data_IF_919246018792
#
_entry.id   IF_919246018792
#
_cell.length_a   1.000
_cell.length_b   1.000
_cell.length_c   1.000
_cell.angle_alpha   90.00
_cell.angle_beta   90.00
_cell.angle_gamma   90.00
#
_symmetry.space_group_name_H-M   'P 1'
#
loop_
_entity.id
_entity.type
_entity.pdbx_description
1 polymer ?
#
# COMPACT_ATOMS: atom_id res chain seq x y z
N UNK A 1 16.40 32.63 -37.46
CA UNK A 1 16.79 32.57 -35.98
C UNK A 1 15.15 33.06 -35.33
N UNK A 2 14.88 31.93 -35.10
CA UNK A 2 13.23 31.94 -34.37
C UNK A 2 13.66 32.32 -32.77
N UNK A 3 13.26 33.33 -32.14
CA UNK A 3 13.49 33.37 -30.79
C UNK A 3 12.48 32.45 -30.22
N UNK A 4 11.98 31.51 -29.54
CA UNK A 4 10.73 31.08 -28.86
C UNK A 4 10.28 32.27 -27.57
N UNK A 5 8.96 32.67 -28.16
CA UNK A 5 8.62 33.88 -27.13
C UNK A 5 8.59 32.88 -25.54
N UNK A 6 8.99 33.79 -24.56
CA UNK A 6 8.36 33.68 -23.23
C UNK A 6 7.27 32.46 -22.83
N UNK A 7 6.27 33.09 -23.53
CA UNK A 7 5.37 32.19 -23.24
C UNK A 7 5.36 30.62 -23.82
N UNK A 8 6.06 30.64 -24.55
CA UNK A 8 5.89 28.71 -25.18
C UNK A 8 6.54 28.23 -24.49
N UNK A 9 7.84 28.57 -23.92
CA UNK A 9 8.95 28.44 -22.88
C UNK A 9 8.56 28.00 -22.01
N UNK A 10 7.77 28.66 -21.40
CA UNK A 10 6.90 28.49 -19.96
C UNK A 10 5.84 27.75 -20.52
N UNK A 11 4.77 27.17 -21.36
CA UNK A 11 3.91 26.60 -21.32
C UNK A 11 4.59 25.01 -22.11
N UNK A 12 5.64 24.92 -22.30
CA UNK A 12 6.44 23.54 -22.60
C UNK A 12 6.97 23.00 -20.77
N UNK A 13 7.46 24.10 -19.73
CA UNK A 13 7.96 23.59 -18.95
C UNK A 13 6.62 23.12 -18.01
N UNK A 14 5.64 24.09 -18.03
CA UNK A 14 4.55 23.60 -17.51
C UNK A 14 3.95 22.27 -17.98
N UNK A 15 3.92 21.72 -19.07
CA UNK A 15 3.75 20.46 -19.78
C UNK A 15 4.27 19.97 -19.49
N UNK A 16 5.54 19.60 -19.87
CA UNK A 16 7.03 18.94 -18.83
C UNK A 16 6.65 18.62 -18.30
N UNK A 17 6.49 19.38 -16.67
CA UNK A 17 6.05 18.99 -15.90
C UNK A 17 4.90 18.29 -15.14
N UNK A 18 4.61 18.36 -15.79
CA UNK A 18 2.73 17.66 -15.82
C UNK A 18 3.06 16.06 -16.87
N UNK A 19 4.10 16.12 -17.41
CA UNK A 19 4.41 14.81 -17.88
C UNK A 19 5.16 14.23 -17.90
N UNK A 20 6.19 14.58 -16.91
CA UNK A 20 7.35 13.94 -16.24
C UNK A 20 7.26 13.18 -15.14
N UNK A 21 6.00 13.11 -14.74
CA UNK A 21 5.71 12.04 -13.44
C UNK A 21 4.28 11.39 -13.89
N UNK A 22 3.97 10.55 -14.40
CA UNK A 22 3.09 9.51 -14.06
C UNK A 22 3.38 8.90 -12.91
N UNK A 23 2.88 9.60 -11.92
CA UNK A 23 3.39 8.77 -10.93
C UNK A 23 2.38 7.85 -10.56
N UNK A 24 2.98 6.44 -10.32
CA UNK A 24 1.98 5.15 -10.30
C UNK A 24 1.78 4.98 -8.57
N UNK A 25 0.37 5.15 -8.43
CA UNK A 25 -0.58 5.25 -7.52
C UNK A 25 0.39 4.00 -6.63
N UNK A 26 -0.14 4.03 -5.39
CA UNK A 26 -0.03 2.73 -4.56
C UNK A 26 -1.08 1.63 -4.84
N UNK A 27 -2.12 1.64 -5.40
CA UNK A 27 -3.06 0.72 -6.13
C UNK A 27 -1.90 0.64 -7.01
N UNK A 28 -1.48 0.78 -8.55
CA UNK A 28 -0.52 0.98 -9.53
C UNK A 28 0.11 -0.03 -8.92
N UNK A 29 0.55 0.03 -8.17
CA UNK A 29 1.99 -0.35 -7.41
C UNK A 29 1.35 -1.73 -6.89
N UNK A 30 0.19 -2.02 -5.84
CA UNK A 30 -0.12 -3.17 -6.00
C UNK A 30 -0.50 -4.44 -7.10
N UNK A 31 -1.29 -3.16 -7.89
CA UNK A 31 -1.72 -4.05 -9.21
C UNK A 31 -0.90 -4.88 -9.83
N UNK A 32 0.31 -3.83 -10.28
CA UNK A 32 1.64 -4.67 -11.05
C UNK A 32 2.34 -5.73 -10.34
N UNK A 33 3.08 -5.25 -9.32
CA UNK A 33 3.35 -5.95 -8.62
C UNK A 33 3.14 -7.31 -7.56
N UNK A 34 2.32 -6.73 -6.90
CA UNK A 34 2.08 -7.69 -5.66
C UNK A 34 0.68 -8.61 -5.86
N UNK A 35 -0.43 -8.24 -6.54
CA UNK A 35 -1.29 -9.24 -6.77
C UNK A 35 -0.91 -10.16 -7.64
N UNK A 36 0.16 -9.88 -8.78
CA UNK A 36 0.58 -10.88 -10.01
C UNK A 36 1.33 -11.75 -8.99
N UNK A 37 2.33 -11.83 -7.89
CA UNK A 37 2.86 -13.07 -7.39
C UNK A 37 1.79 -13.29 -5.81
N UNK A 38 1.04 -12.61 -5.54
CA UNK A 38 -0.47 -13.37 -4.85
C UNK A 38 -1.08 -14.09 -5.70
N UNK A 39 -1.56 -14.14 -7.09
CA UNK A 39 -2.12 -15.20 -7.43
C UNK A 39 -1.30 -16.23 -8.30
N UNK A 40 -0.15 -16.04 -8.75
CA UNK A 40 0.67 -16.76 -8.88
C UNK A 40 1.14 -17.78 -7.79
N UNK A 41 1.68 -17.45 -6.61
CA UNK A 41 1.00 -18.26 -5.22
C UNK A 41 0.03 -19.01 -5.34
N UNK A 42 -1.37 -18.51 -5.24
CA UNK A 42 -2.59 -18.76 -5.47
C UNK A 42 -1.93 -20.34 -5.84
N UNK A 43 -2.41 -20.00 -7.16
CA UNK A 43 -2.35 -20.74 -8.52
C UNK A 43 -1.20 -22.54 -8.50
N UNK A 44 -0.30 -22.02 -7.70
CA UNK A 44 1.18 -23.06 -7.53
C UNK A 44 0.67 -23.80 -6.03
N UNK A 45 -0.11 -22.91 -5.24
CA UNK A 45 -0.84 -23.75 -3.77
C UNK A 45 -2.29 -24.47 -3.89
N UNK A 46 -2.77 -23.91 -5.39
CA UNK A 46 -4.43 -24.21 -5.12
C UNK A 46 -5.14 -25.67 -4.48
N UNK A 47 -4.48 -26.92 -4.75
CA UNK A 47 -4.76 -27.76 -4.47
C UNK A 47 -3.55 -28.52 -2.42
N UNK A 48 -3.27 -27.56 -2.04
CA UNK A 48 -2.60 -27.60 -0.89
C UNK A 48 -3.32 -26.85 0.23
N UNK A 49 -3.82 -25.44 -0.16
CA UNK A 49 -4.57 -24.95 0.15
C UNK A 49 -5.72 -25.46 1.16
N UNK A 50 -5.95 -25.08 2.08
CA UNK A 50 -7.24 -25.98 3.14
C UNK A 50 -7.67 -24.81 3.92
N UNK A 51 -9.35 -25.16 4.46
CA UNK A 51 -9.74 -23.69 4.80
C UNK A 51 -9.05 -23.27 6.45
N UNK A 52 -8.14 -24.42 7.38
CA UNK A 52 -7.44 -23.70 8.30
C UNK A 52 -6.19 -23.21 8.00
N UNK A 53 -5.33 -22.76 6.70
CA UNK A 53 -4.45 -21.54 6.18
C UNK A 53 -5.55 -20.36 5.68
N UNK A 54 -6.63 -20.55 5.21
CA UNK A 54 -6.88 -19.02 5.44
C UNK A 54 -7.81 -18.58 6.60
N UNK A 55 -7.64 -19.25 8.03
CA UNK A 55 -8.20 -19.08 9.05
C UNK A 55 -6.82 -18.53 9.62
N UNK A 56 -5.70 -18.99 9.68
CA UNK A 56 -4.69 -18.73 10.35
C UNK A 56 -3.62 -17.38 9.22
N UNK A 57 -4.14 -17.03 8.44
CA UNK A 57 -3.71 -16.29 7.77
C UNK A 57 -4.49 -14.81 7.94
N UNK A 58 -5.66 -15.10 8.04
CA UNK A 58 -7.09 -13.84 8.51
C UNK A 58 -6.52 -13.46 9.96
N UNK A 59 -5.72 -14.53 10.81
CA UNK A 59 -5.50 -14.37 12.25
C UNK A 59 -4.42 -13.90 12.12
N UNK A 60 -3.25 -14.38 11.64
CA UNK A 60 -2.06 -13.02 11.45
C UNK A 60 -2.18 -11.88 10.67
N UNK A 61 -3.02 -12.32 9.89
CA UNK A 61 -3.34 -10.34 9.50
C UNK A 61 -3.96 -9.60 9.70
N UNK A 62 -4.91 -10.03 11.00
CA UNK A 62 -5.76 -9.40 11.69
C UNK A 62 -4.95 -8.61 12.71
N UNK A 63 -3.99 -9.58 13.35
CA UNK A 63 -2.78 -9.13 14.38
C UNK A 63 -1.94 -8.13 13.72
N UNK A 64 -1.19 -8.12 12.47
CA UNK A 64 -0.48 -7.31 11.97
C UNK A 64 -1.63 -6.01 11.88
N UNK A 65 -2.52 -6.12 10.97
CA UNK A 65 -3.36 -4.85 11.07
C UNK A 65 -3.65 -3.85 12.54
N UNK A 66 -4.47 -5.00 13.49
CA UNK A 66 -3.96 -4.18 14.74
C UNK A 66 -3.00 -3.60 15.21
N UNK A 67 -1.86 -4.30 15.21
CA UNK A 67 -0.74 -4.15 15.16
C UNK A 67 0.17 -2.63 14.88
N UNK A 68 0.03 -2.41 13.76
CA UNK A 68 1.18 -1.83 12.77
C UNK A 68 0.07 -0.46 12.79
N UNK A 69 -1.49 -0.28 12.28
CA UNK A 69 -2.51 0.79 12.01
C UNK A 69 -2.20 1.87 13.46
N UNK A 70 -2.20 1.65 14.87
CA UNK A 70 -1.83 2.66 15.40
C UNK A 70 -0.44 3.29 15.56
N UNK A 71 0.74 2.59 15.21
CA UNK A 71 1.84 3.15 15.61
C UNK A 71 2.42 4.16 14.21
N UNK A 72 1.51 3.14 12.82
CA UNK A 72 2.02 3.98 11.25
C UNK A 72 1.08 4.94 11.23
N UNK A 73 -0.12 5.35 11.81
CA UNK A 73 -0.90 6.38 11.91
C UNK A 73 0.02 7.48 12.70
N UNK A 74 0.82 7.16 13.85
CA UNK A 74 0.81 8.00 14.89
C UNK A 74 2.14 8.86 14.46
N UNK A 75 3.41 7.92 13.61
CA UNK A 75 4.22 8.49 13.01
C UNK A 75 4.28 9.42 11.41
N UNK A 76 2.98 9.49 10.83
CA UNK A 76 2.34 10.32 9.99
C UNK A 76 2.15 11.22 10.90
N UNK A 77 1.46 11.52 12.14
CA UNK A 77 1.61 12.65 13.41
C UNK A 77 2.09 13.28 13.33
N UNK A 78 2.96 13.01 13.58
CA UNK A 78 4.02 13.08 13.97
C UNK A 78 5.10 13.95 13.12
N UNK A 79 5.07 13.77 11.89
CA UNK A 79 5.58 14.06 10.34
C UNK A 79 6.56 13.10 10.28
N UNK A 80 6.91 12.06 10.40
CA UNK A 80 8.49 11.22 10.81
C UNK A 80 8.36 10.86 9.68
N UNK A 81 6.99 10.56 9.04
CA UNK A 81 6.90 10.02 7.45
C UNK A 81 5.28 10.63 7.24
N UNK A 82 5.48 10.53 5.81
CA UNK A 82 4.14 10.43 4.65
C UNK A 82 4.24 10.05 3.35
N UNK A 83 3.01 10.80 2.58
CA UNK A 83 2.97 10.15 1.01
C UNK A 83 2.80 11.37 0.15
N UNK A 84 3.39 11.17 -1.23
CA UNK A 84 3.40 12.02 -1.83
C UNK A 84 1.97 12.61 -2.49
N UNK A 85 1.94 14.05 -3.00
CA UNK A 85 0.79 14.44 -3.68
C UNK A 85 0.34 13.83 -5.18
N UNK A 86 -1.02 13.26 -4.66
CA UNK A 86 -1.44 12.62 -6.21
C UNK A 86 -1.07 11.25 -6.13
N UNK A 87 -0.45 10.42 -5.40
CA UNK A 87 0.23 8.88 -5.29
C UNK A 87 -1.04 7.96 -4.97
N UNK A 88 -2.21 8.40 -3.83
CA UNK A 88 -3.04 7.57 -3.37
C UNK A 88 -4.28 8.28 -3.27
N UNK A 89 -5.35 7.54 -3.62
CA UNK A 89 -7.26 8.00 -3.72
C UNK A 89 -7.46 8.76 -2.21
N UNK A 90 -7.46 10.12 -2.34
CA UNK A 90 -7.75 10.71 -1.19
C UNK A 90 -6.90 11.85 0.05
N UNK A 91 -5.41 11.75 -1.02
CA UNK A 91 -4.69 12.45 -0.45
C UNK A 91 -5.16 13.92 -0.34
N UNK A 92 -4.54 14.58 0.33
CA UNK A 92 -4.18 14.19 1.94
C UNK A 92 -5.60 13.71 2.98
N UNK A 93 -4.87 12.84 2.53
CA UNK A 93 -6.25 12.01 3.78
C UNK A 93 -5.93 12.45 5.21
N UNK A 94 -4.75 12.95 6.20
CA UNK A 94 -4.68 14.01 6.73
C UNK A 94 -5.40 14.92 6.92
N UNK A 95 -6.10 15.84 6.20
CA UNK A 95 -6.96 16.90 6.06
C UNK A 95 -8.26 16.11 6.54
N UNK A 96 -8.59 15.40 6.27
CA UNK A 96 -9.94 14.32 6.70
C UNK A 96 -9.96 14.04 8.22
N UNK A 97 -8.67 13.90 8.81
CA UNK A 97 -8.61 13.62 9.77
C UNK A 97 -7.93 14.72 10.69
N UNK A 98 -7.08 15.40 10.65
CA UNK A 98 -7.14 17.12 11.10
C UNK A 98 -8.66 17.39 11.10
N UNK A 99 -9.37 17.92 10.16
CA UNK A 99 -10.69 18.45 10.14
C UNK A 99 -12.03 18.10 11.17
N UNK A 100 -11.57 16.54 10.97
CA UNK A 100 -12.49 16.24 11.98
C UNK A 100 -12.41 15.11 13.24
N UNK A 101 -10.78 15.54 13.65
CA UNK A 101 -10.52 14.77 14.75
C UNK A 101 -10.75 15.84 16.30
N UNK A 102 -11.42 15.82 17.24
CA UNK A 102 -11.91 16.76 18.13
C UNK A 102 -10.20 16.61 18.63
N UNK A 103 -9.71 18.18 18.94
CA UNK A 103 -8.41 18.30 20.15
C UNK A 103 -7.98 17.10 20.62
N UNK A 104 -8.87 16.63 21.71
CA UNK A 104 -8.66 15.46 22.25
C UNK A 104 -9.11 14.42 21.99
N UNK A 105 -9.18 14.01 20.72
CA UNK A 105 -9.81 12.74 20.50
C UNK A 105 -8.93 11.76 19.85
N UNK A 106 -8.98 10.83 20.55
CA UNK A 106 -8.80 9.28 19.82
C UNK A 106 -8.30 9.44 18.83
N UNK A 107 -6.79 9.67 18.55
CA UNK A 107 -6.09 9.95 17.32
C UNK A 107 -5.53 8.19 16.34
N UNK A 108 -5.98 7.23 16.32
CA UNK A 108 -5.25 5.92 16.12
C UNK A 108 -5.49 5.89 14.57
N UNK A 109 -6.47 6.39 14.20
CA UNK A 109 -7.29 5.81 12.79
C UNK A 109 -7.54 7.39 12.01
N UNK A 110 -6.92 7.19 10.21
CA UNK A 110 -7.41 7.86 8.89
C UNK A 110 -6.15 9.03 8.84
N UNK A 111 -4.87 8.69 9.34
CA UNK A 111 -4.01 9.85 8.71
C UNK A 111 -2.93 9.21 7.92
N UNK A 112 -3.01 7.45 7.32
CA UNK A 112 -2.49 7.20 6.38
C UNK A 112 -3.77 6.53 5.61
N UNK A 113 -3.47 6.38 3.88
CA UNK A 113 -4.00 6.12 2.54
C UNK A 113 -4.62 4.93 2.72
N UNK A 114 -6.01 4.80 2.25
CA UNK A 114 -6.97 3.58 2.09
C UNK A 114 -5.60 2.03 1.26
N UNK A 115 -4.96 2.75 0.70
CA UNK A 115 -3.70 2.01 -0.12
C UNK A 115 -2.85 1.27 1.52
N UNK A 116 -3.20 2.03 2.02
CA UNK A 116 -1.52 1.54 3.12
C UNK A 116 -2.41 0.44 4.08
N UNK A 117 -3.74 0.79 4.43
CA UNK A 117 -4.43 0.00 4.75
C UNK A 117 -4.67 -1.49 4.20
N UNK A 118 -4.85 -1.70 2.77
CA UNK A 118 -4.54 -2.62 2.23
C UNK A 118 -3.22 -3.26 2.17
N UNK A 119 -2.15 -2.84 2.03
CA UNK A 119 -0.91 -3.25 1.87
C UNK A 119 -0.56 -4.02 3.25
N UNK A 120 -1.07 -3.48 4.57
CA UNK A 120 -0.83 -4.12 5.17
C UNK A 120 -1.50 -6.14 5.34
N UNK A 121 -2.93 -5.81 4.68
CA UNK A 121 -3.51 -7.29 4.41
C UNK A 121 -2.90 -8.27 3.51
N UNK A 122 -2.41 -6.96 2.54
CA UNK A 122 -1.57 -7.63 1.09
C UNK A 122 -0.62 -8.20 1.47
N UNK A 123 0.28 -8.01 1.99
CA UNK A 123 1.59 -7.88 2.20
C UNK A 123 1.31 -9.62 3.28
N UNK A 124 0.77 -9.06 4.41
CA UNK A 124 0.39 -10.26 5.27
C UNK A 124 0.03 -11.89 4.48
N UNK A 125 -0.95 -11.94 3.37
CA UNK A 125 -1.64 -12.98 2.57
C UNK A 125 0.10 -13.30 2.01
N UNK A 126 0.71 -12.61 1.48
CA UNK A 126 1.67 -12.71 0.48
C UNK A 126 2.64 -13.12 1.24
N UNK A 127 2.93 -12.97 2.70
CA UNK A 127 3.90 -13.83 3.68
C UNK A 127 3.45 -15.46 3.81
N UNK A 128 1.82 -14.98 3.85
CA UNK A 128 1.55 -16.46 4.61
C UNK A 128 1.62 -17.29 3.23
N UNK A 129 1.35 -17.17 2.34
CA UNK A 129 1.71 -18.09 1.20
C UNK A 129 2.82 -18.94 0.69
N UNK A 130 3.73 -17.52 0.93
CA UNK A 130 5.38 -18.20 0.99
C UNK A 130 5.87 -18.93 1.79
N UNK A 131 4.94 -18.84 3.13
CA UNK A 131 5.66 -19.74 4.44
C UNK A 131 4.79 -20.87 4.09
N UNK A 132 3.82 -21.29 2.89
CA UNK A 132 2.99 -22.67 3.22
C UNK A 132 3.89 -23.34 1.74
N UNK A 133 3.93 -22.18 1.08
CA UNK A 133 4.84 -22.92 -0.04
C UNK A 133 6.12 -23.39 0.22
N UNK A 134 6.90 -22.69 1.34
CA UNK A 134 8.33 -23.16 1.74
C UNK A 134 7.98 -24.46 2.54
N UNK A 135 7.10 -24.35 3.95
CA UNK A 135 6.80 -25.25 4.97
C UNK A 135 6.06 -26.71 4.18
N UNK A 136 5.54 -26.51 2.90
CA UNK A 136 4.60 -27.86 2.28
C UNK A 136 5.83 -28.27 1.61
N UNK A 137 7.52 -28.16 1.02
CA UNK A 137 8.35 -28.53 0.80
C UNK A 137 8.44 -30.00 1.73
N UNK A 138 8.56 -29.80 3.16
CA UNK A 138 9.34 -30.62 4.16
C UNK A 138 8.93 -32.23 4.07
N UNK A 139 7.80 -32.37 3.88
CA UNK A 139 7.39 -33.82 4.31
C UNK A 139 7.61 -34.72 3.10
N UNK A 140 8.38 -34.51 2.02
CA UNK A 140 9.08 -35.70 1.23
C UNK A 140 10.38 -36.07 1.23
N UNK A 141 11.23 -35.71 2.35
CA UNK A 141 12.54 -35.77 2.79
C UNK A 141 12.98 -37.22 4.07
N UNK A 142 11.50 -38.01 4.58
CA UNK A 142 11.76 -38.66 5.89
C UNK A 142 11.07 -39.74 5.09
#
# INVERSE_FOLDING_TARGET
MIRGSPLFIETLATTAKKAIVCQMTYWGYHLIFTLPIIALLIVLLRHRLRLAHFVCCAIVCLIAFIFTTPWDNYAVYLGIWGFGEGVSLGYPFSNWSLTNNPKNGFSWLGYIPFEEYSFFIIEGVMVCLVMIWQFGKSKSAA
#
